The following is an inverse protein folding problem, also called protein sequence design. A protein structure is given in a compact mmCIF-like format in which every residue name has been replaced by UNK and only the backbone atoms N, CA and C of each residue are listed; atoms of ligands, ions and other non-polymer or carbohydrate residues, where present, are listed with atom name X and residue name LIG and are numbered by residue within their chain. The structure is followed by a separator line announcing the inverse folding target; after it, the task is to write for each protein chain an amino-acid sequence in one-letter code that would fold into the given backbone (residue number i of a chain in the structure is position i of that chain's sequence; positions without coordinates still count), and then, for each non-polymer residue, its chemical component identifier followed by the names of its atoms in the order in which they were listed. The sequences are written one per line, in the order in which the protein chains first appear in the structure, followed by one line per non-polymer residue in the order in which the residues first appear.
data_IF_579128691650
#
_entry.id   IF_579128691650
#
_cell.length_a   1.000
_cell.length_b   1.000
_cell.length_c   1.000
_cell.angle_alpha   90.00
_cell.angle_beta   90.00
_cell.angle_gamma   90.00
#
_symmetry.space_group_name_H-M   'P 1'
#
loop_
_entity.id
_entity.type
_entity.pdbx_description
1 polymer ?
#
# COMPACT_ATOMS: atom_id res chain seq x y z
N UNK A 1 9.84 -3.93 20.53
CA UNK A 1 9.07 -2.19 19.62
C UNK A 1 9.47 -3.08 18.28
N UNK A 2 8.23 -3.75 17.30
CA UNK A 2 8.45 -3.67 16.22
C UNK A 2 8.58 -2.49 15.10
N UNK A 3 9.67 -2.73 14.48
CA UNK A 3 9.93 -1.52 13.60
C UNK A 3 8.88 -1.19 12.54
N UNK A 4 8.91 0.59 12.15
CA UNK A 4 7.72 0.98 11.28
C UNK A 4 7.46 0.47 10.36
N UNK A 5 6.88 0.00 9.63
CA UNK A 5 5.69 -0.45 8.51
C UNK A 5 6.60 0.30 7.31
N UNK A 6 6.23 1.51 7.69
CA UNK A 6 6.95 2.52 6.66
C UNK A 6 8.22 3.94 7.26
N UNK A 7 8.99 3.77 6.57
CA UNK A 7 9.79 5.29 7.08
C UNK A 7 9.04 6.31 7.46
N UNK A 8 10.58 7.67 7.60
CA UNK A 8 9.78 8.71 7.59
C UNK A 8 9.62 9.66 6.49
N UNK A 9 10.46 9.29 5.41
CA UNK A 9 10.32 9.94 4.10
C UNK A 9 9.23 9.31 3.35
N UNK A 10 9.09 8.29 3.59
CA UNK A 10 7.92 7.44 2.79
C UNK A 10 5.80 7.88 3.40
N UNK A 11 6.43 7.89 4.54
CA UNK A 11 5.44 8.91 5.29
C UNK A 11 4.75 10.05 4.93
N UNK A 12 5.93 10.78 4.74
CA UNK A 12 5.89 12.26 4.19
C UNK A 12 5.37 12.55 2.96
N UNK A 13 5.86 11.10 1.66
CA UNK A 13 5.72 11.27 0.50
C UNK A 13 4.10 11.03 0.44
N UNK A 14 3.64 10.23 1.61
CA UNK A 14 2.02 9.47 1.69
C UNK A 14 1.33 10.68 2.07
N UNK A 15 1.45 11.84 2.75
CA UNK A 15 1.19 12.65 3.66
C UNK A 15 0.89 13.74 2.57
N UNK A 16 1.58 14.07 1.44
CA UNK A 16 1.69 15.00 0.32
C UNK A 16 0.98 14.76 -0.64
N UNK A 17 0.32 13.22 -0.67
CA UNK A 17 -0.48 12.69 -1.62
C UNK A 17 -1.58 13.06 -1.15
N UNK A 18 -1.74 12.83 0.10
CA UNK A 18 -3.40 12.78 0.89
C UNK A 18 -3.64 14.12 0.74
N UNK A 19 -2.84 14.88 0.90
CA UNK A 19 -3.39 16.68 1.02
C UNK A 19 -3.80 16.86 -0.21
N UNK A 20 -2.81 16.57 -1.03
CA UNK A 20 -3.38 17.03 -2.67
C UNK A 20 -4.67 16.00 -3.00
N UNK A 21 -5.17 14.94 -2.77
CA UNK A 21 -6.31 14.19 -2.72
C UNK A 21 -7.07 14.71 -2.17
N UNK A 22 -7.03 15.56 -0.97
CA UNK A 22 -8.19 16.05 -0.16
C UNK A 22 -8.01 17.63 -0.32
N UNK A 23 -7.55 18.17 -1.33
CA UNK A 23 -7.48 19.29 -2.08
C UNK A 23 -8.73 19.56 -3.43
N UNK A 24 -8.65 18.32 -3.70
CA UNK A 24 -9.39 18.15 -4.94
C UNK A 24 -8.43 17.54 -6.10
N UNK A 25 -7.26 17.84 -6.17
CA UNK A 25 -6.82 17.78 -7.07
C UNK A 25 -6.56 16.09 -7.74
N UNK A 26 -6.94 16.22 -8.82
CA UNK A 26 -6.80 14.89 -10.07
C UNK A 26 -5.44 14.75 -10.00
N UNK A 27 -5.21 13.35 -9.68
CA UNK A 27 -3.88 12.96 -9.10
C UNK A 27 -3.89 11.47 -9.44
N UNK A 28 -2.87 10.62 -9.76
CA UNK A 28 -2.82 9.10 -10.08
C UNK A 28 -1.10 9.22 -9.57
N UNK A 29 -0.96 9.54 -8.22
CA UNK A 29 0.33 9.02 -7.61
C UNK A 29 0.85 7.43 -8.10
N UNK A 30 2.33 7.62 -8.23
CA UNK A 30 3.10 6.53 -7.71
C UNK A 30 3.21 5.85 -6.86
N UNK A 31 2.93 4.34 -6.50
CA UNK A 31 2.49 4.10 -5.03
C UNK A 31 4.16 4.24 -4.16
N UNK A 32 4.17 4.65 -2.92
CA UNK A 32 5.23 4.84 -2.27
C UNK A 32 5.88 3.81 -1.21
N UNK A 33 5.17 2.79 -1.42
CA UNK A 33 5.22 1.63 -0.31
C UNK A 33 5.07 0.52 -1.08
N UNK A 34 5.40 -0.83 -0.76
CA UNK A 34 4.47 -1.97 -0.83
C UNK A 34 5.00 -2.26 0.36
N UNK A 35 3.96 -2.90 0.55
CA UNK A 35 3.82 -4.18 1.86
C UNK A 35 3.25 -5.20 1.65
N UNK A 36 3.85 -6.31 2.38
CA UNK A 36 3.14 -7.51 2.17
C UNK A 36 3.34 -8.81 3.06
N UNK A 37 2.71 -9.85 3.33
CA UNK A 37 2.81 -11.22 4.01
C UNK A 37 3.55 -12.10 3.80
N UNK A 38 4.84 -12.39 4.25
CA UNK A 38 5.84 -13.09 3.77
C UNK A 38 5.31 -14.46 3.37
N UNK A 39 4.52 -15.21 4.17
CA UNK A 39 4.05 -16.27 4.70
C UNK A 39 2.58 -16.27 4.04
N UNK A 40 2.44 -15.16 2.99
CA UNK A 40 0.79 -15.37 2.75
C UNK A 40 0.98 -14.62 1.42
N UNK A 41 -0.38 -14.73 0.52
CA UNK A 41 0.06 -14.56 -0.25
C UNK A 41 -0.65 -12.60 -1.14
N UNK A 42 -0.27 -11.99 0.25
CA UNK A 42 -1.03 -10.59 0.63
C UNK A 42 -0.20 -9.52 0.21
N UNK A 43 -0.51 -8.60 -0.87
CA UNK A 43 0.16 -7.39 -1.40
C UNK A 43 -0.47 -6.45 -0.89
N UNK A 44 0.16 -5.54 -0.51
CA UNK A 44 -0.72 -4.10 -0.22
C UNK A 44 0.40 -3.05 -1.26
N UNK A 45 0.04 -2.18 -1.79
CA UNK A 45 0.46 -0.67 -2.75
C UNK A 45 -0.38 0.57 -2.67
N UNK A 46 0.55 1.15 -1.66
CA UNK A 46 0.32 2.38 -0.77
C UNK A 46 0.38 3.49 -1.29
N UNK A 47 -0.45 4.45 -1.88
CA UNK A 47 -0.41 5.48 -2.87
C UNK A 47 -0.37 7.09 -1.86
N UNK A 48 -1.55 6.57 -0.85
CA UNK A 48 -1.49 8.32 0.08
C UNK A 48 -1.65 8.00 1.28
N UNK A 49 -1.55 8.50 2.48
CA UNK A 49 -2.12 8.99 3.62
C UNK A 49 -3.25 9.84 4.02
N UNK A 50 -4.25 9.55 4.66
CA UNK A 50 -5.47 11.03 5.13
C UNK A 50 -4.50 11.82 6.20
N UNK A 51 -4.60 12.89 5.80
CA UNK A 51 -3.59 13.78 6.56
C UNK A 51 -4.30 14.00 8.11
N UNK A 52 -5.84 13.84 8.21
CA UNK A 52 -6.49 14.26 9.27
C UNK A 52 -6.06 12.99 10.27
N UNK A 53 -5.71 11.50 9.72
CA UNK A 53 -5.28 10.60 11.18
C UNK A 53 -3.78 10.03 10.99
N UNK A 54 -3.11 10.52 9.54
CA UNK A 54 -1.68 9.74 9.37
C UNK A 54 -1.94 8.22 9.42
N UNK A 55 -3.06 7.75 9.55
CA UNK A 55 -2.97 5.95 9.29
C UNK A 55 -3.49 5.60 8.71
N UNK A 56 -4.98 6.25 8.31
CA UNK A 56 -5.93 5.59 7.53
C UNK A 56 -5.01 5.62 5.92
N UNK A 57 -4.17 4.66 5.25
CA UNK A 57 -4.02 4.87 3.56
C UNK A 57 -4.91 4.01 2.61
N UNK A 58 -4.67 5.05 1.74
CA UNK A 58 -5.03 4.67 0.31
C UNK A 58 -4.04 3.89 -0.74
N UNK A 59 -4.84 2.93 -1.60
CA UNK A 59 -3.76 2.22 -2.43
C UNK A 59 -4.76 0.68 -3.30
N UNK A 60 -3.52 -0.01 -3.55
CA UNK A 60 -4.14 -1.18 -4.24
C UNK A 60 -4.38 -2.65 -2.77
N UNK A 61 -4.95 -3.19 -2.54
CA UNK A 61 -5.12 -4.39 -1.99
C UNK A 61 -5.10 -5.70 -2.99
N UNK A 62 -4.06 -6.38 -2.59
CA UNK A 62 -4.48 -8.15 -3.27
C UNK A 62 -4.12 -8.95 -2.31
N UNK A 63 -5.19 -9.42 -1.70
CA UNK A 63 -4.98 -10.47 -0.10
C UNK A 63 -5.18 -11.72 -0.93
N UNK A 64 -4.82 -12.06 -2.19
CA UNK A 64 -4.10 -13.78 -2.67
C UNK A 64 -5.34 -14.24 -2.88
N UNK A 65 -7.12 -13.62 -3.23
CA UNK A 65 -7.98 -13.98 -3.74
C UNK A 65 -8.42 -13.81 -5.23
N UNK A 66 -7.16 -13.58 -6.06
CA UNK A 66 -7.25 -13.04 -7.41
C UNK A 66 -8.60 -12.17 -8.07
N UNK A 67 -8.44 -10.75 -7.24
CA UNK A 67 -9.84 -10.16 -6.90
C UNK A 67 -8.70 -8.64 -6.52
N UNK A 68 -7.36 -8.19 -7.19
CA UNK A 68 -7.04 -6.99 -6.55
C UNK A 68 -8.22 -5.59 -6.83
N UNK A 69 -7.71 -4.85 -5.77
CA UNK A 69 -8.99 -3.50 -5.43
C UNK A 69 -8.20 -2.50 -4.76
N UNK A 70 -8.71 -1.60 -5.31
CA UNK A 70 -8.24 -0.07 -4.46
C UNK A 70 -9.50 0.31 -3.83
N UNK A 71 -8.74 0.16 -1.94
CA UNK A 71 -9.26 0.68 -1.13
C UNK A 71 -8.26 1.44 -0.10
N UNK A 72 -9.15 1.27 0.71
CA UNK A 72 -8.49 1.97 2.46
C UNK A 72 -8.17 1.51 3.41
N UNK A 73 -7.11 1.23 3.79
CA UNK A 73 -6.59 0.56 5.25
C UNK A 73 -5.89 1.48 6.13
N UNK A 74 -5.85 0.99 7.34
CA UNK A 74 -4.78 1.66 8.36
C UNK A 74 -3.62 1.26 8.63
N UNK A 75 -2.51 1.87 8.93
CA UNK A 75 -1.26 1.87 8.77
C UNK A 75 -0.93 0.35 10.65
N UNK A 76 -1.92 0.75 11.27
CA UNK A 76 -2.54 0.10 12.31
C UNK A 76 -2.96 -1.55 12.28
N UNK A 77 -3.67 -1.40 11.59
CA UNK A 77 -4.77 -2.64 11.20
C UNK A 77 -3.51 -3.57 9.97
N UNK A 78 -2.98 -2.94 9.26
CA UNK A 78 -2.14 -3.72 8.99
C UNK A 78 -0.51 -4.35 9.63
N UNK A 79 -0.48 -3.30 10.73
CA UNK A 79 1.03 -3.73 11.49
C UNK A 79 0.26 -4.90 12.74
N UNK A 80 -1.01 -5.06 12.53
CA UNK A 80 -1.52 -6.76 13.54
C UNK A 80 -1.81 -7.57 12.60
N UNK A 81 -1.97 -7.48 11.51
CA UNK A 81 -1.97 -8.56 10.34
C UNK A 81 -0.77 -9.63 10.58
N UNK A 82 -0.92 -10.58 10.58
CA UNK A 82 -0.06 -11.78 11.02
C UNK A 82 -0.07 -13.16 10.37
N UNK A 83 0.46 -13.49 9.14
CA UNK A 83 0.30 -14.89 8.73
C UNK A 83 0.44 -15.82 9.20
N UNK A 84 0.17 -17.05 8.23
CA UNK A 84 -0.17 -18.51 9.09
C UNK A 84 1.19 -18.81 9.57
N UNK A 85 2.32 -18.56 9.29
CA UNK A 85 3.45 -18.79 10.35
C UNK A 85 4.32 -18.15 10.80
N UNK A 86 3.35 -17.01 11.50
CA UNK A 86 3.69 -15.97 12.14
C UNK A 86 4.55 -14.77 11.98
N UNK A 87 4.58 -14.65 10.54
CA UNK A 87 5.28 -13.21 9.85
C UNK A 87 4.49 -12.05 9.59
N UNK A 88 4.60 -11.34 10.68
CA UNK A 88 4.13 -9.59 10.23
C UNK A 88 3.89 -9.63 8.99
N UNK A 89 3.32 -8.69 8.46
CA UNK A 89 3.42 -7.65 7.26
C UNK A 89 5.17 -6.95 7.57
N UNK A 90 5.53 -6.88 6.34
CA UNK A 90 6.93 -6.40 5.97
C UNK A 90 7.07 -5.86 4.91
N UNK A 91 7.67 -4.35 5.02
CA UNK A 91 8.10 -3.29 3.82
C UNK A 91 8.60 -4.27 2.89
N UNK A 92 8.80 -3.85 1.93
CA UNK A 92 9.78 -4.42 0.62
C UNK A 92 10.65 -3.00 0.58
N UNK A 93 12.10 -3.51 1.05
CA UNK A 93 13.04 -2.69 0.80
C UNK A 93 13.55 -2.13 -0.22
N UNK A 94 12.75 -2.74 -1.55
CA UNK A 94 13.74 -2.46 -2.80
C UNK A 94 12.60 -2.02 -3.74
N UNK A 95 11.34 -2.23 -3.36
CA UNK A 95 10.46 -1.26 -4.42
C UNK A 95 10.46 -0.27 -4.95
N UNK A 96 10.81 0.03 -6.07
CA UNK A 96 10.41 1.01 -6.92
C UNK A 96 9.66 1.14 -7.67
N UNK A 97 8.38 2.20 -7.13
CA UNK A 97 7.14 2.19 -8.84
C UNK A 97 7.57 2.90 -9.67
N UNK A 98 7.59 1.93 -10.69
CA UNK A 98 7.72 2.74 -11.94
C UNK A 98 6.38 2.60 -13.13
N UNK A 99 5.27 2.70 -12.54
CA UNK A 99 4.02 2.85 -12.89
C UNK A 99 2.77 3.54 -12.21
N UNK A 100 2.25 4.68 -12.48
CA UNK A 100 0.92 5.50 -11.66
C UNK A 100 0.23 3.96 -10.96
N UNK A 101 -0.62 4.34 -10.17
CA UNK A 101 -1.67 3.48 -9.04
C UNK A 101 -2.54 2.72 -10.11
N UNK A 102 -3.26 3.89 -11.08
CA UNK A 102 -4.23 3.52 -11.71
C UNK A 102 -3.81 2.27 -12.76
N UNK A 103 -2.39 2.34 -13.05
CA UNK A 103 -1.92 1.18 -14.26
C UNK A 103 -1.54 0.03 -13.79
N UNK A 104 -0.67 -0.13 -12.25
CA UNK A 104 -0.54 -1.08 -10.84
C UNK A 104 -1.99 -1.96 -11.22
N UNK A 105 -3.19 -1.11 -11.06
CA UNK A 105 -4.51 -1.60 -10.38
C UNK A 105 -4.98 -2.73 -12.05
N UNK A 106 -5.08 -1.61 -13.27
CA UNK A 106 -5.63 -2.67 -14.01
C UNK A 106 -4.15 -3.79 -14.30
N UNK A 107 -3.05 -3.88 -14.69
CA UNK A 107 -2.25 -4.78 -14.60
C UNK A 107 -2.23 -6.01 -13.75
N UNK A 108 -2.96 -5.32 -12.63
CA UNK A 108 -3.35 -6.72 -11.55
C UNK A 108 -4.36 -7.37 -11.48
N UNK A 109 -5.40 -6.68 -11.65
CA UNK A 109 -6.82 -7.10 -11.98
C UNK A 109 -6.94 -7.92 -13.13
N UNK A 110 -5.69 -7.57 -14.59
CA UNK A 110 -5.66 -8.73 -15.56
C UNK A 110 -5.33 -9.93 -15.52
N UNK A 111 -3.86 -9.74 -14.31
CA UNK A 111 -3.22 -11.03 -14.11
C UNK A 111 -3.79 -11.58 -12.79
N UNK A 112 -5.27 -11.23 -11.98
CA UNK A 112 -5.63 -11.31 -10.65
C UNK A 112 -4.82 -11.36 -9.85
N UNK A 113 -3.67 -10.84 -9.91
CA UNK A 113 -2.47 -10.45 -8.75
C UNK A 113 -2.09 -9.27 -9.30
N UNK A 114 -1.33 -8.73 -8.02
CA UNK A 114 -0.13 -7.83 -8.25
C UNK A 114 1.16 -8.22 -8.93
N UNK A 115 1.82 -8.16 -9.72
CA UNK A 115 2.95 -8.38 -10.42
C UNK A 115 4.27 -8.04 -10.28
N UNK A 116 5.48 -8.29 -10.22
CA UNK A 116 7.00 -7.74 -9.98
C UNK A 116 7.22 -6.97 -11.43
#
# INVERSE_FOLDING_TARGET
MSAPLITEEQRAALLENGRRAAAGEPDDPLPVVRLFTPDAHAIWLLASLDPADGDTAFGIMDVGIGMPEVGRIKLSDLASIVGPNKQPVTRDLYFQAVRPLSEYLRLAQENGSIVD
#
